data_IF_773524926486
#
_entry.id   IF_773524926486
#
_cell.length_a   1.000
_cell.length_b   1.000
_cell.length_c   1.000
_cell.angle_alpha   90.00
_cell.angle_beta   90.00
_cell.angle_gamma   90.00
#
_symmetry.space_group_name_H-M   'P 1'
#
loop_
_entity.id
_entity.type
_entity.pdbx_description
1 polymer ?
#
# COMPACT_ATOMS: atom_id res chain seq x y z
N UNK A 1 -2.18 36.65 -7.13
CA UNK A 1 -2.42 34.94 -7.57
C UNK A 1 -1.25 34.53 -6.77
N UNK A 2 -1.70 33.99 -5.70
CA UNK A 2 -0.84 32.85 -4.84
C UNK A 2 0.19 31.81 -5.27
N UNK A 3 1.10 31.45 -4.80
CA UNK A 3 2.32 30.35 -5.53
C UNK A 3 1.32 29.27 -5.46
N UNK A 4 1.05 28.95 -4.71
CA UNK A 4 -0.15 27.57 -4.76
C UNK A 4 -1.16 27.71 -5.79
N UNK A 5 -1.94 28.95 -6.24
CA UNK A 5 -2.92 29.38 -7.52
C UNK A 5 -1.90 29.31 -9.36
N UNK A 6 -0.71 29.82 -8.94
CA UNK A 6 0.41 29.41 -9.94
C UNK A 6 0.77 27.93 -10.48
N UNK A 7 0.88 27.01 -9.35
CA UNK A 7 1.16 25.71 -9.08
C UNK A 7 0.12 24.55 -9.90
N UNK A 8 -1.08 25.20 -9.20
CA UNK A 8 -1.81 24.63 -9.67
C UNK A 8 -2.54 25.16 -11.60
N UNK A 9 -2.07 26.28 -11.95
CA UNK A 9 -2.45 26.15 -12.93
C UNK A 9 -1.81 25.59 -13.98
N UNK A 10 -0.20 25.69 -13.47
CA UNK A 10 0.90 24.94 -14.39
C UNK A 10 0.50 23.36 -14.65
N UNK A 11 -0.09 22.26 -13.32
CA UNK A 11 -0.60 21.53 -12.81
C UNK A 11 -1.81 21.08 -13.86
N UNK A 12 -2.82 21.97 -13.99
CA UNK A 12 -3.77 22.07 -14.77
C UNK A 12 -3.67 21.64 -16.36
N UNK A 13 -2.74 22.92 -16.91
CA UNK A 13 -2.26 22.53 -18.28
C UNK A 13 -1.50 21.84 -18.62
N UNK A 14 -0.89 21.10 -18.15
CA UNK A 14 0.35 19.98 -18.14
C UNK A 14 -0.34 18.76 -17.63
N UNK A 15 -1.20 18.20 -17.00
CA UNK A 15 -1.49 17.05 -16.84
C UNK A 15 -3.24 16.09 -16.43
N UNK A 16 -4.06 17.59 -16.88
CA UNK A 16 -6.04 17.45 -16.77
C UNK A 16 -5.75 17.64 -18.38
N UNK A 17 -6.25 16.35 -19.23
CA UNK A 17 -7.42 16.46 -20.14
C UNK A 17 -8.20 17.17 -19.81
N UNK A 18 -9.17 17.44 -20.75
CA UNK A 18 -10.55 17.92 -21.20
C UNK A 18 -11.86 16.90 -20.99
N UNK A 19 -11.54 16.30 -19.79
CA UNK A 19 -12.20 15.19 -19.38
C UNK A 19 -13.82 16.01 -18.66
N UNK A 20 -14.96 15.17 -18.40
CA UNK A 20 -15.90 14.91 -17.56
C UNK A 20 -15.62 15.24 -15.84
N UNK A 21 -16.17 16.59 -15.79
CA UNK A 21 -15.94 16.95 -14.34
C UNK A 21 -17.11 15.97 -13.12
N UNK A 22 -16.34 14.58 -12.76
CA UNK A 22 -16.90 14.46 -11.83
C UNK A 22 -16.42 14.26 -10.59
N UNK A 23 -17.32 13.99 -9.07
CA UNK A 23 -16.60 13.65 -7.85
C UNK A 23 -15.35 12.62 -7.88
N UNK A 24 -15.21 11.46 -8.50
CA UNK A 24 -14.14 10.72 -9.02
C UNK A 24 -12.98 11.10 -9.21
N UNK A 25 -12.93 11.78 -10.94
CA UNK A 25 -12.12 12.53 -11.33
C UNK A 25 -11.14 13.53 -10.45
N UNK A 26 -12.37 14.29 -9.98
CA UNK A 26 -11.65 15.53 -8.84
C UNK A 26 -11.18 15.11 -7.67
N UNK A 27 -11.31 13.78 -7.26
CA UNK A 27 -10.82 13.21 -6.34
C UNK A 27 -9.09 12.81 -6.34
N UNK A 28 -9.27 12.08 -7.72
CA UNK A 28 -7.76 11.71 -8.35
C UNK A 28 -7.02 12.90 -8.96
N UNK A 29 -7.65 14.13 -9.11
CA UNK A 29 -6.90 15.35 -9.66
C UNK A 29 -6.07 16.08 -8.38
N UNK A 30 -6.71 15.98 -7.42
CA UNK A 30 -6.48 16.46 -6.31
C UNK A 30 -5.49 15.91 -5.46
N UNK A 31 -5.19 14.73 -5.36
CA UNK A 31 -4.37 13.73 -5.26
C UNK A 31 -3.34 13.47 -6.21
N UNK A 32 -3.26 13.50 -7.71
CA UNK A 32 -2.07 13.95 -8.63
C UNK A 32 -1.14 15.62 -7.93
N UNK A 33 -2.24 16.30 -8.10
CA UNK A 33 -1.70 17.81 -7.75
C UNK A 33 -0.67 17.98 -6.78
N UNK A 34 -1.58 17.03 -5.23
CA UNK A 34 -0.59 17.45 -4.45
C UNK A 34 0.80 16.64 -4.29
N UNK A 35 0.62 15.48 -5.16
CA UNK A 35 2.19 14.79 -5.00
C UNK A 35 3.02 15.46 -6.25
N UNK A 36 2.60 15.89 -7.30
CA UNK A 36 2.86 17.03 -7.86
C UNK A 36 3.76 18.21 -7.51
N UNK A 37 2.70 19.09 -6.51
CA UNK A 37 2.95 20.04 -5.76
C UNK A 37 4.19 19.66 -4.82
N UNK A 38 4.31 18.23 -4.49
CA UNK A 38 5.67 17.90 -3.14
C UNK A 38 6.64 17.87 -3.72
N UNK A 39 6.71 17.67 -5.20
CA UNK A 39 7.77 17.43 -6.05
C UNK A 39 8.42 19.05 -6.60
N UNK A 40 7.90 19.65 -6.27
CA UNK A 40 7.97 21.00 -7.08
C UNK A 40 8.20 22.42 -5.60
N UNK A 41 7.12 22.29 -4.83
CA UNK A 41 6.56 23.28 -3.47
C UNK A 41 6.59 22.64 -2.56
N UNK A 42 7.20 21.68 -2.20
CA UNK A 42 7.11 20.76 -0.78
C UNK A 42 6.10 21.47 0.37
N UNK A 43 6.12 23.40 0.83
CA UNK A 43 5.39 23.76 1.53
C UNK A 43 3.93 23.85 0.96
N UNK A 44 4.07 23.92 -0.08
CA UNK A 44 2.13 23.50 -0.71
C UNK A 44 1.75 22.10 -0.60
N UNK A 45 2.62 21.10 -1.39
CA UNK A 45 2.38 19.88 -1.20
C UNK A 45 1.91 19.62 0.07
N UNK A 46 2.54 19.58 1.23
CA UNK A 46 2.45 20.07 2.72
C UNK A 46 0.96 20.75 3.01
N UNK A 47 0.80 22.04 2.83
CA UNK A 47 -0.68 22.29 2.50
C UNK A 47 -1.81 22.12 2.49
N UNK A 48 -2.05 21.62 1.11
CA UNK A 48 -2.72 20.76 0.40
C UNK A 48 -3.01 19.42 1.09
N UNK A 49 -2.37 18.56 1.25
CA UNK A 49 -2.22 17.36 2.01
C UNK A 49 -3.08 17.87 3.20
N UNK A 50 -2.23 18.44 3.84
CA UNK A 50 -3.59 18.55 5.38
C UNK A 50 -4.57 19.55 4.93
N UNK A 51 -5.10 20.36 3.88
CA UNK A 51 -6.06 20.42 3.73
C UNK A 51 -7.30 19.55 3.33
N UNK A 52 -6.66 18.76 2.02
CA UNK A 52 -7.32 17.68 1.68
C UNK A 52 -7.36 16.59 3.11
N UNK A 53 -6.77 16.36 3.54
CA UNK A 53 -6.62 14.99 4.68
C UNK A 53 -7.61 15.52 5.68
N UNK A 54 -7.66 16.92 6.38
CA UNK A 54 -8.75 17.52 7.12
C UNK A 54 -10.17 17.35 6.54
N UNK A 55 -10.69 17.01 5.38
CA UNK A 55 -11.68 16.89 4.92
C UNK A 55 -12.24 15.49 4.92
N UNK A 56 -11.30 14.43 4.97
CA UNK A 56 -11.21 12.80 4.51
C UNK A 56 -11.19 12.50 6.06
N UNK A 57 -10.37 13.23 7.28
CA UNK A 57 -9.82 12.50 8.20
C UNK A 57 -11.06 11.70 9.43
N UNK A 58 -12.13 12.27 9.07
CA UNK A 58 -13.08 11.35 9.78
C UNK A 58 -13.45 10.51 9.09
N UNK A 59 -12.90 9.75 8.21
CA UNK A 59 -13.26 8.76 7.47
C UNK A 59 -11.70 7.86 7.17
N UNK A 60 -11.63 6.72 6.93
CA UNK A 60 -10.56 6.18 6.34
C UNK A 60 -10.45 5.68 4.53
N UNK A 61 -9.41 6.46 4.17
CA UNK A 61 -9.61 6.64 2.73
C UNK A 61 -10.03 5.59 1.70
N UNK A 62 -9.75 4.20 2.19
CA UNK A 62 -10.60 3.41 1.61
C UNK A 62 -12.21 3.21 1.76
N UNK A 63 -12.83 3.84 2.97
CA UNK A 63 -14.20 4.17 2.82
C UNK A 63 -14.45 5.00 2.08
N UNK A 64 -13.73 5.93 1.88
CA UNK A 64 -14.32 7.41 0.86
C UNK A 64 -14.84 7.14 -0.68
N UNK A 65 -13.16 6.26 -0.88
CA UNK A 65 -12.93 5.39 -2.03
C UNK A 65 -14.50 4.49 -2.43
N UNK A 66 -14.61 3.51 -1.50
CA UNK A 66 -15.48 3.25 -2.05
C UNK A 66 -17.28 3.10 -2.01
N UNK A 67 -17.11 4.58 -1.54
CA UNK A 67 -18.87 5.34 -1.62
C UNK A 67 -18.26 6.42 -3.17
N UNK A 68 -17.80 5.66 -3.50
CA UNK A 68 -17.71 6.53 -5.47
C UNK A 68 -17.54 5.45 -6.27
N UNK A 69 -17.70 5.66 -7.25
CA UNK A 69 -18.25 4.89 -8.71
C UNK A 69 -16.72 4.81 -9.46
N UNK A 70 -15.66 4.13 -8.60
CA UNK A 70 -14.26 3.95 -9.20
C UNK A 70 -13.99 2.68 -9.46
N UNK A 71 -13.64 2.37 -11.11
CA UNK A 71 -12.93 1.61 -11.49
C UNK A 71 -11.39 0.51 -10.60
N UNK A 72 -11.45 -0.26 -10.68
CA UNK A 72 -10.36 -1.21 -9.43
C UNK A 72 -9.03 -0.46 -10.23
N UNK A 73 -8.83 0.23 -11.26
CA UNK A 73 -7.70 0.67 -12.02
C UNK A 73 -7.26 2.18 -11.24
N UNK A 74 -8.57 2.63 -11.07
CA UNK A 74 -8.55 3.84 -10.29
C UNK A 74 -8.67 4.21 -9.06
N UNK A 75 -9.31 3.10 -8.28
CA UNK A 75 -8.80 2.89 -6.91
C UNK A 75 -7.45 2.69 -6.45
N UNK A 76 -6.94 1.92 -7.12
CA UNK A 76 -5.27 1.13 -7.14
C UNK A 76 -4.65 2.88 -7.10
N UNK A 77 -4.69 3.26 -7.76
CA UNK A 77 -3.98 4.97 -8.16
C UNK A 77 -4.76 6.02 -6.56
N UNK A 78 -5.86 6.03 -6.39
CA UNK A 78 -6.45 6.86 -5.28
C UNK A 78 -5.10 6.50 -4.37
N UNK A 79 -5.43 5.37 -4.41
CA UNK A 79 -4.59 4.82 -2.89
C UNK A 79 -3.44 4.88 -2.99
N UNK A 80 -2.58 4.33 -4.20
CA UNK A 80 -1.06 5.11 -4.22
C UNK A 80 -0.44 6.08 -4.07
N UNK A 81 -1.46 7.08 -4.64
CA UNK A 81 -1.19 8.63 -4.54
C UNK A 81 -1.56 9.66 -3.07
N UNK A 82 -2.31 8.52 -2.59
CA UNK A 82 -3.13 9.08 -1.21
C UNK A 82 -1.80 8.80 0.06
N UNK A 83 -1.55 7.57 -0.24
CA UNK A 83 -0.35 6.91 1.29
C UNK A 83 1.30 7.70 0.72
N UNK A 84 1.32 7.75 -0.90
CA UNK A 84 2.26 8.68 -1.15
C UNK A 84 3.04 9.48 -0.26
N UNK A 85 1.42 10.70 -0.43
CA UNK A 85 1.15 11.90 -0.06
C UNK A 85 1.13 12.00 1.51
N UNK A 86 0.85 11.11 2.16
CA UNK A 86 0.72 10.89 3.59
C UNK A 86 1.89 10.14 3.84
N UNK A 87 2.89 9.63 3.74
CA UNK A 87 3.74 9.20 4.06
C UNK A 87 5.12 10.56 3.63
N UNK A 88 4.99 11.19 2.70
CA UNK A 88 5.66 12.88 2.99
C UNK A 88 5.89 13.34 3.90
N UNK A 89 4.13 13.60 3.89
CA UNK A 89 3.74 14.37 4.95
C UNK A 89 4.15 13.97 6.04
N UNK A 90 4.60 13.16 6.86
CA UNK A 90 4.42 12.33 8.12
C UNK A 90 6.08 12.31 8.20
N UNK A 91 6.83 12.25 7.12
CA UNK A 91 8.40 12.29 7.21
C UNK A 91 8.61 13.63 7.23
N UNK A 92 8.27 14.18 6.80
CA UNK A 92 8.60 15.87 6.67
C UNK A 92 7.90 16.78 8.00
N UNK A 93 6.87 16.35 8.62
CA UNK A 93 6.37 17.24 9.81
C UNK A 93 6.64 16.69 11.25
N UNK A 94 7.12 15.22 10.49
CA UNK A 94 7.38 14.29 12.17
C UNK A 94 6.33 14.18 13.02
N UNK A 95 4.96 14.21 11.95
CA UNK A 95 3.77 14.00 12.73
C UNK A 95 3.17 13.04 12.07
N UNK A 96 2.58 11.60 12.44
CA UNK A 96 1.86 10.63 12.30
C UNK A 96 0.45 11.46 12.46
N UNK A 97 0.08 10.85 11.12
CA UNK A 97 -1.72 10.92 11.13
C UNK A 97 -2.36 9.91 12.02
N UNK A 98 -2.72 10.74 13.33
CA UNK A 98 -3.88 10.05 13.84
C UNK A 98 -5.36 9.82 13.50
N UNK A 99 -5.41 8.31 13.10
CA UNK A 99 -7.01 8.02 13.25
C UNK A 99 -7.69 8.29 14.29
N UNK A 100 -8.41 9.46 14.00
CA UNK A 100 -9.79 9.80 15.06
C UNK A 100 -10.92 8.53 15.62
N UNK A 101 -10.65 7.84 14.86
CA UNK A 101 -11.98 6.73 15.04
C UNK A 101 -11.34 5.29 14.75
N UNK A 102 -11.86 4.75 15.48
CA UNK A 102 -11.63 3.07 15.56
C UNK A 102 -12.61 2.47 14.75
N UNK A 103 -12.69 1.67 12.82
CA UNK A 103 -13.95 1.24 12.72
C UNK A 103 -14.81 0.58 13.06
N UNK A 104 -15.72 0.80 12.94
CA UNK A 104 -17.20 0.05 13.49
C UNK A 104 -16.59 -1.51 13.93
N UNK A 105 -16.07 -2.34 13.43
CA UNK A 105 -16.37 -2.96 13.20
C UNK A 105 -15.23 -4.15 14.34
N UNK A 106 -13.81 -3.23 14.60
CA UNK A 106 -12.72 -3.09 15.73
C UNK A 106 -13.73 -2.27 16.95
N UNK A 107 -14.79 -1.86 16.91
CA UNK A 107 -14.93 -0.84 17.68
C UNK A 107 -16.29 -1.51 18.87
N UNK A 108 -16.97 -2.30 17.92
CA UNK A 108 -18.21 -3.15 18.42
C UNK A 108 -17.73 -3.82 19.49
N UNK A 109 -18.38 -3.99 20.39
CA UNK A 109 -18.16 -5.38 21.82
C UNK A 109 -19.59 -6.37 21.01
N UNK A 110 -19.23 -7.63 21.39
CA UNK A 110 -20.55 -8.81 21.30
C UNK A 110 -19.62 -9.27 19.67
N UNK A 111 -19.09 -9.10 19.17
CA UNK A 111 -18.39 -9.90 17.97
C UNK A 111 -17.13 -10.60 18.26
N UNK A 112 -17.20 -11.89 18.21
CA UNK A 112 -16.19 -12.59 17.71
C UNK A 112 -15.27 -12.23 16.41
N UNK A 113 -13.53 -12.00 16.56
CA UNK A 113 -13.06 -11.86 15.69
C UNK A 113 -11.55 -12.76 15.29
N UNK A 114 -11.80 -13.61 13.86
CA UNK A 114 -10.37 -14.46 14.02
C UNK A 114 -10.15 -13.92 12.58
N UNK A 115 -8.99 -14.03 12.63
CA UNK A 115 -7.78 -14.01 11.77
C UNK A 115 -7.19 -15.30 10.48
N UNK A 116 -8.12 -15.40 9.65
CA UNK A 116 -7.59 -16.41 8.83
C UNK A 116 -6.21 -16.58 7.56
N UNK A 117 -4.85 -17.09 8.10
CA UNK A 117 -4.22 -17.64 7.11
C UNK A 117 -4.35 -18.60 6.13
N UNK A 118 -4.98 -18.07 4.60
CA UNK A 118 -4.86 -19.08 3.88
C UNK A 118 -3.72 -19.99 3.36
N UNK A 119 -3.72 -21.02 3.13
CA UNK A 119 -2.58 -21.70 2.49
C UNK A 119 -2.21 -21.71 0.97
N UNK A 120 -1.53 -22.54 0.14
CA UNK A 120 -1.39 -22.33 -1.44
C UNK A 120 -2.91 -22.87 -2.42
N UNK A 121 -3.46 -22.04 -1.92
CA UNK A 121 -4.89 -22.02 -2.92
C UNK A 121 -4.59 -20.62 -3.67
N UNK A 122 -4.82 -20.90 -5.46
CA UNK A 122 -4.88 -19.69 -6.50
C UNK A 122 -3.04 -19.56 -6.73
N UNK A 123 -2.60 -20.58 -6.58
CA UNK A 123 -0.98 -20.54 -6.33
C UNK A 123 -0.59 -20.11 -8.05
N UNK A 124 -1.71 -19.71 -9.04
CA UNK A 124 -1.17 -19.20 -10.59
C UNK A 124 -0.70 -17.65 -10.57
N UNK A 125 -2.03 -16.56 -9.59
CA UNK A 125 -1.16 -15.81 -9.71
C UNK A 125 -0.85 -14.81 -8.36
N UNK A 126 -0.42 -15.67 -7.59
CA UNK A 126 0.43 -15.32 -6.14
C UNK A 126 1.37 -14.19 -6.21
N UNK A 127 1.77 -14.43 -6.83
CA UNK A 127 2.78 -13.12 -7.57
C UNK A 127 2.38 -11.45 -7.98
N UNK A 128 0.67 -11.62 -8.71
CA UNK A 128 0.36 -10.59 -9.11
C UNK A 128 -0.25 -9.73 -7.69
N UNK A 129 -1.02 -10.67 -6.76
CA UNK A 129 -1.14 -10.08 -5.22
C UNK A 129 -0.58 -9.99 -4.60
N UNK A 130 1.27 -10.20 -4.80
CA UNK A 130 2.38 -9.37 -3.64
C UNK A 130 3.14 -8.32 -4.32
N UNK A 131 2.89 -8.55 -6.06
CA UNK A 131 2.95 -7.06 -6.82
C UNK A 131 2.32 -5.90 -6.21
N UNK A 132 0.53 -5.85 -6.62
CA UNK A 132 -0.30 -5.01 -6.09
C UNK A 132 -0.19 -5.06 -4.73
N UNK A 133 -0.31 -5.49 -3.41
CA UNK A 133 -0.44 -5.10 -2.49
C UNK A 133 0.45 -4.28 -2.12
N UNK A 134 2.34 -4.82 -3.28
CA UNK A 134 3.40 -3.51 -2.81
C UNK A 134 3.62 -2.36 -3.38
N UNK A 135 2.77 -2.66 -5.10
CA UNK A 135 2.59 -1.57 -5.62
C UNK A 135 1.45 -0.04 -4.52
N UNK A 136 0.60 -1.07 -4.67
CA UNK A 136 -0.52 0.07 -3.66
C UNK A 136 0.09 0.59 -2.39
N UNK A 137 0.74 -0.35 -1.98
CA UNK A 137 0.71 0.28 -0.13
C UNK A 137 2.71 0.45 -0.03
N UNK A 138 3.06 1.06 -1.07
CA UNK A 138 4.71 0.56 -0.61
C UNK A 138 5.07 1.67 -0.06
N UNK A 139 4.84 2.77 0.19
CA UNK A 139 5.22 3.83 1.82
C UNK A 139 5.15 3.01 2.94
N UNK A 140 4.02 2.16 3.04
CA UNK A 140 3.61 1.43 4.34
C UNK A 140 4.15 0.15 4.49
N UNK A 141 4.98 -0.55 3.45
CA UNK A 141 5.51 -1.81 3.35
C UNK A 141 6.82 -2.04 2.62
N UNK A 142 7.47 -0.85 1.93
CA UNK A 142 8.97 -1.32 1.21
C UNK A 142 9.79 -1.71 1.89
N UNK A 143 9.78 -0.83 3.37
CA UNK A 143 10.77 -1.40 4.32
C UNK A 143 10.80 -2.81 4.56
N UNK A 144 9.65 -3.00 5.09
CA UNK A 144 9.63 -5.10 5.37
C UNK A 144 9.90 -5.31 4.32
N UNK A 145 9.33 -5.18 2.92
CA UNK A 145 9.71 -6.00 2.13
C UNK A 145 11.12 -6.52 1.64
N UNK A 146 12.17 -5.29 1.60
CA UNK A 146 13.06 -5.17 1.48
C UNK A 146 13.91 -5.87 2.28
N UNK A 147 13.86 -5.55 3.81
CA UNK A 147 14.70 -6.73 4.50
C UNK A 147 14.30 -7.94 4.32
N UNK A 148 12.81 -8.16 4.44
CA UNK A 148 12.41 -9.98 4.14
C UNK A 148 13.16 -10.46 2.97
N UNK A 149 12.94 -10.04 1.94
CA UNK A 149 13.32 -10.35 0.42
C UNK A 149 15.23 -10.56 0.73
N UNK A 150 15.60 -9.65 1.43
CA UNK A 150 17.27 -9.67 1.54
C UNK A 150 17.79 -10.59 2.69
N UNK A 151 16.90 -10.78 3.34
CA UNK A 151 16.60 -12.50 4.75
C UNK A 151 16.83 -13.51 3.90
N UNK A 152 15.49 -13.62 3.27
CA UNK A 152 15.14 -14.87 2.70
C UNK A 152 16.33 -15.42 1.26
N UNK A 153 16.78 -14.34 0.84
CA UNK A 153 17.93 -14.12 -0.34
C UNK A 153 19.34 -14.66 -0.08
N UNK A 154 19.18 -14.30 1.20
CA UNK A 154 20.73 -14.70 2.11
C UNK A 154 20.31 -16.07 2.67
N UNK A 155 19.11 -16.53 3.30
CA UNK A 155 19.01 -17.93 3.90
C UNK A 155 18.76 -18.77 2.88
N UNK A 156 18.30 -18.48 1.62
CA UNK A 156 18.34 -19.61 0.73
C UNK A 156 19.79 -20.17 -0.28
N UNK A 157 21.42 -19.29 0.25
CA UNK A 157 22.12 -19.56 -0.17
C UNK A 157 22.85 -20.62 0.72
N UNK A 158 22.29 -20.81 1.79
CA UNK A 158 22.89 -21.99 2.94
C UNK A 158 23.13 -23.38 1.87
N UNK A 159 23.67 -24.25 2.33
CA UNK A 159 24.25 -25.58 1.57
C UNK A 159 23.49 -26.22 1.89
N UNK A 160 22.23 -26.30 2.67
CA UNK A 160 21.18 -27.15 2.96
C UNK A 160 19.78 -26.81 2.33
N UNK A 161 20.19 -25.30 1.55
CA UNK A 161 18.76 -25.38 0.99
C UNK A 161 18.70 -24.87 -0.39
N UNK A 162 20.27 -24.71 -0.67
CA UNK A 162 21.04 -24.24 -2.07
C UNK A 162 20.02 -25.05 -3.21
N UNK A 163 20.05 -26.57 -3.44
CA UNK A 163 19.46 -27.57 -4.30
C UNK A 163 18.01 -27.14 -4.26
N UNK A 164 17.12 -26.60 -3.33
CA UNK A 164 15.49 -26.25 -3.42
C UNK A 164 15.56 -25.07 -4.56
N UNK A 165 16.74 -23.80 -4.89
CA UNK A 165 16.77 -22.85 -5.31
C UNK A 165 17.51 -22.48 -6.26
N UNK A 166 17.62 -23.38 -7.48
CA UNK A 166 17.93 -23.61 -8.36
C UNK A 166 18.29 -21.93 -9.29
N UNK A 167 16.96 -21.26 -9.33
CA UNK A 167 17.15 -20.30 -10.17
C UNK A 167 17.18 -18.99 -8.62
N UNK A 168 17.55 -19.56 -7.64
CA UNK A 168 17.96 -18.69 -6.31
C UNK A 168 16.20 -17.84 -5.38
N UNK A 169 16.27 -17.24 -4.90
CA UNK A 169 14.74 -16.51 -4.19
C UNK A 169 15.22 -14.88 -4.30
N UNK A 170 14.90 -14.36 -5.05
CA UNK A 170 15.21 -12.92 -5.01
C UNK A 170 13.90 -11.95 -5.32
N UNK A 171 13.44 -12.25 -4.27
CA UNK A 171 11.61 -11.66 -4.10
C UNK A 171 11.28 -10.07 -4.60
N UNK A 172 12.39 -9.39 -4.23
CA UNK A 172 12.54 -8.33 -4.45
C UNK A 172 12.61 -7.64 -5.97
N UNK A 173 13.62 -8.71 -6.85
CA UNK A 173 13.99 -7.97 -8.18
C UNK A 173 12.73 -9.08 -8.69
N UNK A 174 12.01 -10.30 -8.26
CA UNK A 174 10.56 -10.47 -8.90
C UNK A 174 9.25 -9.62 -9.09
N UNK A 175 9.40 -8.49 -8.06
CA UNK A 175 8.74 -7.40 -7.70
C UNK A 175 8.70 -6.23 -8.60
N UNK A 176 10.13 -5.87 -8.36
CA UNK A 176 10.55 -4.79 -9.60
C UNK A 176 9.91 -5.44 -11.37
N UNK A 177 10.85 -6.21 -11.56
CA UNK A 177 10.55 -7.24 -12.82
C UNK A 177 10.30 -8.06 -13.13
N UNK A 178 8.99 -8.07 -13.12
CA UNK A 178 8.05 -9.34 -13.69
C UNK A 178 8.49 -10.26 -14.76
N UNK A 179 9.01 -9.79 -15.79
CA UNK A 179 9.67 -10.54 -16.30
C UNK A 179 11.17 -11.12 -16.71
N UNK A 180 11.59 -11.22 -15.40
CA UNK A 180 12.68 -11.95 -14.83
C UNK A 180 12.43 -12.73 -14.19
N UNK A 181 10.94 -13.31 -13.65
CA UNK A 181 10.60 -14.59 -12.80
C UNK A 181 10.77 -15.82 -13.58
N UNK A 182 11.63 -16.71 -13.15
CA UNK A 182 11.34 -18.48 -13.36
C UNK A 182 10.59 -18.77 -13.84
N UNK A 183 10.44 -19.99 -14.72
CA UNK A 183 9.45 -20.74 -15.11
C UNK A 183 8.49 -20.66 -14.17
N UNK A 184 7.06 -20.77 -14.93
CA UNK A 184 6.09 -21.33 -13.86
C UNK A 184 6.52 -22.78 -13.09
N UNK A 185 6.79 -23.79 -13.14
CA UNK A 185 7.13 -24.92 -12.27
C UNK A 185 8.19 -24.81 -11.57
N UNK A 186 8.80 -23.62 -11.22
CA UNK A 186 9.85 -23.13 -10.08
C UNK A 186 8.84 -22.12 -9.45
N UNK A 187 7.84 -20.88 -10.05
CA UNK A 187 7.70 -20.41 -9.14
C UNK A 187 6.28 -20.95 -8.27
N UNK A 188 5.89 -21.95 -8.15
CA UNK A 188 4.82 -22.61 -8.12
C UNK A 188 5.04 -23.65 -6.90
N UNK A 189 6.61 -24.20 -6.85
CA UNK A 189 7.05 -25.17 -6.13
C UNK A 189 6.62 -24.95 -4.70
N UNK A 190 6.80 -25.55 -3.73
CA UNK A 190 6.53 -25.16 -2.05
C UNK A 190 7.91 -24.64 -1.87
N UNK A 191 8.56 -24.77 -1.98
CA UNK A 191 10.03 -24.21 -1.32
C UNK A 191 10.14 -22.64 -1.87
N UNK A 192 9.73 -22.15 -2.77
CA UNK A 192 9.29 -20.82 -3.29
C UNK A 192 8.26 -19.88 -3.36
N UNK A 193 7.14 -20.86 -3.23
CA UNK A 193 5.76 -19.73 -2.89
C UNK A 193 5.68 -19.85 -1.36
N UNK A 194 5.86 -20.66 -1.19
CA UNK A 194 5.26 -20.16 1.00
C UNK A 194 5.90 -19.50 1.16
N UNK A 195 7.57 -19.10 0.84
CA UNK A 195 7.53 -17.99 1.91
C UNK A 195 7.30 -16.45 1.18
N UNK A 196 6.68 -16.36 -0.26
CA UNK A 196 6.44 -15.25 -0.76
C UNK A 196 5.24 -15.18 -0.50
N UNK A 197 4.21 -15.89 -0.37
CA UNK A 197 2.76 -16.11 0.18
C UNK A 197 2.75 -15.62 1.60
N UNK A 198 3.20 -16.04 2.53
CA UNK A 198 3.60 -15.81 4.25
C UNK A 198 4.09 -14.20 3.96
N UNK A 199 5.20 -13.19 3.20
CA UNK A 199 5.43 -12.20 3.20
C UNK A 199 4.52 -11.38 2.44
N UNK A 200 3.46 -11.74 1.94
CA UNK A 200 2.31 -11.36 1.28
C UNK A 200 1.23 -11.57 2.12
N UNK A 201 0.79 -12.23 2.72
CA UNK A 201 -0.01 -12.53 4.42
C UNK A 201 0.73 -11.38 5.26
N UNK A 202 1.94 -11.09 5.87
CA UNK A 202 2.69 -10.26 6.01
C UNK A 202 2.27 -8.43 5.85
N UNK A 203 2.21 -8.40 4.60
CA UNK A 203 2.16 -7.23 4.21
C UNK A 203 0.93 -6.77 4.28
N UNK A 204 -0.50 -7.64 4.05
CA UNK A 204 -1.94 -7.15 4.08
C UNK A 204 -1.98 -6.98 6.10
N UNK A 205 -1.47 -7.80 6.57
CA UNK A 205 -1.35 -7.30 7.93
C UNK A 205 -1.08 -6.19 8.38
N UNK A 206 0.06 -5.88 8.12
CA UNK A 206 1.30 -4.59 7.97
C UNK A 206 0.06 -3.20 7.47
N UNK A 207 -0.22 -3.29 6.28
CA UNK A 207 -1.28 -2.51 5.68
C UNK A 207 -3.01 -1.93 6.65
N UNK A 208 -2.98 -2.99 7.32
CA UNK A 208 -4.05 -3.42 8.07
C UNK A 208 -3.74 -2.38 9.55
N UNK A 209 -2.69 -2.81 10.45
CA UNK A 209 -2.58 -2.11 11.36
C UNK A 209 -1.92 -0.71 11.18
N UNK A 210 -1.11 -0.36 10.25
CA UNK A 210 -0.73 1.00 9.57
C UNK A 210 -1.99 1.74 9.49
N UNK A 211 -2.78 1.39 9.02
CA UNK A 211 -4.23 2.03 8.66
C UNK A 211 -4.96 2.03 9.66
N UNK A 212 -4.85 1.27 10.54
CA UNK A 212 -5.83 1.40 11.70
C UNK A 212 -5.32 2.30 13.00
N UNK A 213 -4.10 3.04 12.72
CA UNK A 213 -3.01 3.69 13.56
C UNK A 213 -2.32 2.95 14.32
N UNK A 214 -2.31 1.71 14.94
CA UNK A 214 -2.56 0.91 16.25
C UNK A 214 -0.98 0.18 16.04
N UNK A 215 -0.35 -0.47 16.39
CA UNK A 215 0.71 -1.34 16.66
C UNK A 215 0.36 -2.90 16.10
N UNK A 216 1.21 -3.69 16.03
CA UNK A 216 0.86 -5.24 16.06
C UNK A 216 -0.09 -5.69 16.90
N UNK A 217 1.23 -5.52 18.03
CA UNK A 217 0.10 -6.05 19.63
C UNK A 217 -1.16 -5.55 19.64
N UNK A 218 -1.10 -4.25 19.81
CA UNK A 218 -2.41 -4.11 19.73
C UNK A 218 -3.48 -4.03 18.71
N UNK A 219 -3.30 -4.80 17.46
CA UNK A 219 -4.32 -5.48 16.56
C UNK A 219 -4.25 -7.08 16.94
N UNK A 220 -3.40 -7.85 17.14
CA UNK A 220 -3.18 -9.03 18.29
C UNK A 220 -4.42 -9.14 18.86
N UNK A 221 -4.38 -8.20 20.32
CA UNK A 221 -5.45 -7.87 21.09
C UNK A 221 -6.88 -7.60 20.90
N UNK A 222 -7.30 -7.64 19.42
CA UNK A 222 -8.21 -7.20 18.76
C UNK A 222 -9.07 -8.57 18.17
N UNK A 223 -8.55 -9.70 17.98
CA UNK A 223 -8.76 -10.99 18.01
C UNK A 223 -8.55 -12.01 18.71
N UNK A 224 -9.55 -12.80 18.73
CA UNK A 224 -10.09 -14.23 19.82
C UNK A 224 -8.90 -15.08 19.47
N UNK A 225 -7.55 -15.18 20.26
CA UNK A 225 -6.30 -16.21 19.96
C UNK A 225 -7.34 -17.19 21.21
N UNK A 226 -7.95 -18.70 20.49
CA UNK A 226 -8.03 -19.89 21.34
C UNK A 226 -7.07 -20.54 21.49
#
# INVERSE_FOLDING_TARGET
MSEAQRLYARFKHTHLEQGDINETNQLLDTLAFINYAWDTNAAVGAAAFKAFDAQIVKQNIHIVLNNLDFSNEQMQEALQLYYKAQHSYTTASKTYAQFTEMPALFAAAGFRKLAVFAGQGGMDNYMDETRSVFAVYRPLVEAFVREMAAFIKQEAQAPLFKPLYQHGLDVMHWIEFPEDMPEQSYMISVPVCLPIVGMTQLMQVMVLYKTLGISPAELADKFDCK
#
